data_IF_283989827573
#
_entry.id   IF_283989827573
#
_cell.length_a   1.000
_cell.length_b   1.000
_cell.length_c   1.000
_cell.angle_alpha   90.00
_cell.angle_beta   90.00
_cell.angle_gamma   90.00
#
_symmetry.space_group_name_H-M   'P 1'
#
loop_
_entity.id
_entity.type
_entity.pdbx_description
1 polymer ?
#
# COMPACT_ATOMS: atom_id res chain seq x y z
N UNK A 1 35.94 -43.75 56.00
CA UNK A 1 35.42 -44.20 56.95
C UNK A 1 33.67 -43.49 56.99
N UNK A 2 33.24 -42.84 56.01
CA UNK A 2 31.80 -42.84 55.81
C UNK A 2 30.89 -43.40 54.90
N UNK A 3 31.81 -44.24 53.75
CA UNK A 3 31.34 -45.11 52.54
C UNK A 3 30.84 -46.91 53.20
N UNK A 4 31.59 -46.70 54.40
CA UNK A 4 31.26 -48.35 54.87
C UNK A 4 31.00 -48.67 55.80
N UNK A 5 29.66 -47.68 56.35
CA UNK A 5 28.82 -47.69 57.34
C UNK A 5 27.21 -47.87 56.50
N UNK A 6 27.26 -47.24 55.42
CA UNK A 6 26.07 -47.15 54.71
C UNK A 6 25.51 -48.54 54.09
N UNK A 7 26.09 -49.39 53.96
CA UNK A 7 25.96 -50.97 53.87
C UNK A 7 25.53 -51.69 54.67
N UNK A 8 25.59 -51.61 56.04
CA UNK A 8 24.93 -52.61 56.60
C UNK A 8 23.43 -52.00 56.93
N UNK A 9 22.86 -50.99 56.82
CA UNK A 9 21.16 -50.20 56.95
C UNK A 9 19.73 -51.04 56.25
N UNK A 10 20.77 -51.29 55.15
CA UNK A 10 19.63 -51.51 54.04
C UNK A 10 20.02 -52.67 52.55
N UNK A 11 20.01 -53.56 53.07
CA UNK A 11 20.44 -55.03 52.07
C UNK A 11 19.20 -54.70 51.09
N UNK A 12 18.34 -54.19 51.18
CA UNK A 12 17.49 -54.39 49.59
C UNK A 12 17.05 -53.43 48.59
N UNK A 13 18.47 -52.28 49.16
CA UNK A 13 18.16 -51.17 47.77
C UNK A 13 19.11 -51.15 46.63
N UNK A 14 19.89 -52.53 46.83
CA UNK A 14 21.45 -53.18 46.06
C UNK A 14 20.70 -53.87 45.28
N UNK A 15 19.44 -54.64 45.85
CA UNK A 15 19.22 -55.49 44.59
C UNK A 15 17.88 -54.79 43.33
N UNK A 16 17.42 -53.55 44.19
CA UNK A 16 16.34 -53.03 43.39
C UNK A 16 17.21 -52.07 42.31
N UNK A 17 18.25 -51.50 42.66
CA UNK A 17 19.01 -50.55 41.75
C UNK A 17 20.06 -51.52 40.81
N UNK A 18 19.86 -52.85 40.73
CA UNK A 18 20.56 -53.72 39.53
C UNK A 18 19.78 -54.48 38.58
N UNK A 19 18.01 -54.30 38.99
CA UNK A 19 16.60 -54.87 38.23
C UNK A 19 16.75 -53.24 37.48
N UNK A 20 16.59 -51.93 37.64
CA UNK A 20 16.44 -51.13 37.15
C UNK A 20 18.14 -50.62 36.26
N UNK A 21 19.10 -51.09 36.60
CA UNK A 21 20.00 -50.66 35.49
C UNK A 21 19.67 -51.66 34.45
N UNK A 22 18.89 -52.57 34.45
CA UNK A 22 18.69 -54.12 33.28
C UNK A 22 17.62 -53.75 32.51
N UNK A 23 16.68 -52.74 32.96
CA UNK A 23 15.67 -52.37 31.98
C UNK A 23 16.02 -50.63 31.47
N UNK A 24 16.80 -50.27 31.94
CA UNK A 24 17.42 -48.75 31.00
C UNK A 24 18.13 -48.90 30.14
N UNK A 25 19.28 -50.36 29.85
CA UNK A 25 19.64 -50.71 28.88
C UNK A 25 19.01 -51.44 27.74
N UNK A 26 17.97 -52.02 27.96
CA UNK A 26 16.99 -52.52 26.84
C UNK A 26 15.91 -51.19 26.07
N UNK A 27 16.19 -50.64 27.05
CA UNK A 27 15.12 -48.95 26.21
C UNK A 27 15.57 -48.18 24.82
N UNK A 28 16.99 -48.18 25.12
CA UNK A 28 17.87 -47.33 24.37
C UNK A 28 18.20 -47.52 22.66
N UNK A 29 17.54 -48.74 21.90
CA UNK A 29 17.79 -49.26 21.23
C UNK A 29 16.59 -49.05 20.02
N UNK A 30 15.27 -48.04 20.13
CA UNK A 30 14.53 -47.84 19.19
C UNK A 30 14.64 -46.22 19.55
N UNK A 31 15.28 -45.82 19.09
CA UNK A 31 15.51 -44.33 18.65
C UNK A 31 16.26 -44.18 17.57
N UNK A 32 15.64 -45.07 16.50
CA UNK A 32 15.89 -45.13 15.10
C UNK A 32 15.55 -44.04 14.68
N UNK A 33 16.57 -42.72 14.49
CA UNK A 33 16.33 -41.46 13.17
C UNK A 33 14.85 -41.68 12.33
N UNK A 34 14.26 -41.20 12.65
CA UNK A 34 13.00 -40.33 11.38
C UNK A 34 13.93 -39.04 11.47
N UNK A 35 14.87 -39.03 11.09
CA UNK A 35 15.57 -37.58 10.27
C UNK A 35 14.41 -37.57 9.12
N UNK A 36 12.74 -36.33 9.41
CA UNK A 36 12.18 -35.86 8.81
C UNK A 36 13.44 -35.27 8.05
N UNK A 37 13.61 -35.49 6.20
CA UNK A 37 14.14 -34.54 5.72
C UNK A 37 13.48 -33.28 5.85
N UNK A 38 14.59 -31.96 6.55
CA UNK A 38 14.27 -30.91 6.68
C UNK A 38 13.68 -30.39 5.23
N UNK A 39 12.35 -30.24 5.11
CA UNK A 39 11.44 -29.46 3.79
C UNK A 39 12.54 -28.60 3.55
N UNK A 40 13.51 -28.51 2.37
CA UNK A 40 14.50 -27.22 1.87
C UNK A 40 13.41 -26.03 1.68
N UNK A 41 13.78 -25.19 2.06
CA UNK A 41 12.78 -23.43 2.40
C UNK A 41 12.96 -23.42 0.95
N UNK A 42 11.78 -23.46 -0.17
CA UNK A 42 11.64 -23.40 -1.37
C UNK A 42 12.42 -21.91 -1.41
N UNK A 43 13.17 -21.49 -2.40
CA UNK A 43 13.95 -20.66 -2.95
C UNK A 43 12.64 -19.58 -3.28
N UNK A 44 12.62 -18.36 -2.96
CA UNK A 44 11.42 -17.54 -3.17
C UNK A 44 11.15 -17.09 -4.54
N UNK A 45 9.97 -17.87 -5.53
CA UNK A 45 10.17 -17.81 -6.72
C UNK A 45 10.26 -16.39 -6.85
N UNK A 46 11.04 -15.61 -7.71
CA UNK A 46 11.40 -14.28 -8.12
C UNK A 46 9.91 -14.25 -9.27
N UNK A 47 9.03 -13.27 -9.11
CA UNK A 47 7.75 -12.96 -10.16
C UNK A 47 8.46 -11.81 -11.15
N UNK A 48 8.52 -12.21 -11.89
CA UNK A 48 9.31 -11.13 -13.27
C UNK A 48 7.48 -10.41 -13.77
N UNK A 49 7.79 -9.44 -13.27
CA UNK A 49 6.66 -8.42 -12.97
C UNK A 49 5.71 -8.36 -15.32
N UNK A 50 4.84 -8.12 -15.50
CA UNK A 50 4.64 -7.72 -16.67
C UNK A 50 4.59 -6.53 -17.18
N UNK A 51 5.46 -6.25 -18.76
CA UNK A 51 5.42 -5.08 -18.60
C UNK A 51 4.27 -4.49 -19.71
N UNK A 52 2.92 -3.93 -19.49
CA UNK A 52 2.19 -3.87 -20.01
C UNK A 52 1.82 -2.40 -21.27
N UNK A 53 1.53 -2.22 -22.27
CA UNK A 53 1.49 -1.23 -23.01
C UNK A 53 -0.20 -0.69 -22.61
N UNK A 54 0.01 0.65 -23.13
CA UNK A 54 -0.90 1.50 -23.19
C UNK A 54 -1.52 1.97 -24.31
N UNK A 55 -2.47 2.50 -24.54
CA UNK A 55 -3.30 3.22 -25.53
C UNK A 55 -3.90 4.55 -24.91
N UNK A 56 -3.91 5.94 -25.28
CA UNK A 56 -4.62 6.86 -25.02
C UNK A 56 -5.78 6.57 -25.83
N UNK A 57 -7.09 7.20 -25.05
CA UNK A 57 -8.28 6.58 -25.67
C UNK A 57 -8.79 8.36 -25.55
N UNK A 58 -8.93 8.67 -24.72
CA UNK A 58 -9.31 10.42 -24.65
C UNK A 58 -8.21 10.95 -23.69
N UNK A 59 -8.18 12.30 -24.08
CA UNK A 59 -8.02 13.67 -23.03
C UNK A 59 -8.71 14.70 -22.92
N UNK A 60 -8.32 14.71 -21.97
CA UNK A 60 -9.28 15.98 -21.25
C UNK A 60 -8.49 16.95 -20.22
N UNK A 61 -9.20 18.06 -20.31
CA UNK A 61 -8.67 19.07 -19.62
C UNK A 61 -8.24 18.56 -18.50
N UNK A 62 -7.38 19.97 -17.21
CA UNK A 62 -6.71 19.68 -16.29
C UNK A 62 -6.29 21.07 -15.60
N UNK A 63 -6.42 21.46 -14.73
CA UNK A 63 -6.74 22.46 -13.73
C UNK A 63 -4.48 22.31 -13.50
N UNK A 64 -4.00 23.57 -14.29
CA UNK A 64 -2.30 23.64 -14.20
C UNK A 64 -2.27 24.29 -12.70
N UNK A 65 -2.91 24.35 -11.75
CA UNK A 65 -3.42 24.70 -10.53
C UNK A 65 -3.24 23.43 -9.25
N UNK A 66 -3.63 22.57 -9.74
CA UNK A 66 -4.06 21.25 -9.01
C UNK A 66 -2.43 20.56 -8.90
N UNK A 67 -2.10 20.76 -7.40
CA UNK A 67 -1.03 19.71 -6.98
C UNK A 67 -1.52 19.08 -6.87
N UNK A 68 -1.75 17.52 -7.80
CA UNK A 68 -2.54 16.56 -7.69
C UNK A 68 -1.92 15.58 -6.62
N UNK A 69 -2.55 14.96 -5.63
CA UNK A 69 -1.99 14.12 -4.47
C UNK A 69 -2.80 12.66 -4.27
N UNK A 70 -4.29 13.28 -4.74
CA UNK A 70 -4.62 11.63 -4.71
C UNK A 70 -6.10 12.02 -5.95
N UNK A 71 -6.39 10.65 -6.39
CA UNK A 71 -7.12 11.16 -7.27
C UNK A 71 -8.32 9.61 -7.23
N UNK A 72 -9.45 10.02 -7.23
CA UNK A 72 -10.10 8.77 -7.50
C UNK A 72 -11.74 9.08 -8.41
N UNK A 73 -12.00 7.93 -8.82
CA UNK A 73 -13.45 8.54 -10.11
C UNK A 73 -14.66 7.55 -8.75
N UNK A 74 -15.69 8.38 -8.96
CA UNK A 74 -16.32 8.01 -8.04
C UNK A 74 -17.77 7.90 -8.68
N UNK A 75 -19.16 7.21 -8.65
CA UNK A 75 -20.01 7.60 -9.07
C UNK A 75 -20.54 8.63 -10.36
N UNK A 76 -19.24 8.25 -11.37
CA UNK A 76 -19.87 9.39 -12.63
C UNK A 76 -19.16 10.70 -11.79
N UNK A 77 -18.08 11.03 -10.93
CA UNK A 77 -17.37 12.51 -10.20
C UNK A 77 -15.94 11.91 -10.12
N UNK A 78 -15.04 12.64 -10.47
CA UNK A 78 -13.65 13.13 -10.07
C UNK A 78 -13.35 13.47 -9.02
N UNK A 79 -13.22 12.85 -8.25
CA UNK A 79 -12.68 13.83 -7.25
C UNK A 79 -11.05 13.64 -7.00
N UNK A 80 -10.37 14.62 -6.33
CA UNK A 80 -9.39 15.19 -6.59
C UNK A 80 -8.72 15.55 -4.91
N UNK A 81 -7.76 15.31 -4.54
CA UNK A 81 -6.96 16.23 -3.34
C UNK A 81 -5.78 16.88 -3.56
N UNK A 82 -5.67 17.72 -3.70
CA UNK A 82 -4.52 18.65 -3.91
C UNK A 82 -3.63 19.07 -3.07
N UNK A 83 -2.02 19.32 -3.27
CA UNK A 83 -1.44 19.34 -2.11
C UNK A 83 -0.61 20.96 -2.48
N UNK A 84 0.06 21.26 -1.85
CA UNK A 84 1.30 22.62 -1.62
C UNK A 84 0.38 23.10 -0.40
N UNK A 85 1.56 23.48 0.66
CA UNK A 85 1.09 25.09 1.28
C UNK A 85 0.15 26.23 1.51
N UNK A 86 -0.99 25.95 2.11
CA UNK A 86 -1.75 27.29 1.96
C UNK A 86 -2.27 27.40 0.73
N UNK A 87 -2.55 25.89 0.02
CA UNK A 87 -3.41 26.12 -1.43
C UNK A 87 -3.88 24.55 -1.63
N UNK A 88 -3.57 23.89 -0.63
CA UNK A 88 -4.19 22.48 -0.55
C UNK A 88 -5.74 22.17 -0.17
N UNK A 89 -6.35 22.00 -1.27
CA UNK A 89 -7.98 21.45 -1.67
C UNK A 89 -8.19 19.97 -1.47
N UNK A 90 -9.88 19.56 -1.44
CA UNK A 90 -10.37 18.80 -1.52
C UNK A 90 -11.50 19.00 -2.69
N UNK A 91 -11.40 18.55 -3.58
CA UNK A 91 -12.90 19.15 -4.91
C UNK A 91 -12.94 18.00 -6.02
N UNK A 92 -14.40 17.79 -6.30
CA UNK A 92 -15.11 17.86 -7.72
C UNK A 92 -14.63 18.38 -9.05
N UNK A 93 -14.15 17.19 -10.11
CA UNK A 93 -13.50 17.56 -11.17
C UNK A 93 -14.75 17.41 -12.22
N UNK A 94 -15.01 18.25 -13.20
CA UNK A 94 -15.68 17.87 -14.21
C UNK A 94 -14.84 17.41 -14.98
N UNK A 95 -15.04 16.24 -15.75
CA UNK A 95 -14.21 15.44 -16.50
C UNK A 95 -14.54 16.33 -17.77
N UNK A 96 -15.45 16.61 -18.78
CA UNK A 96 -15.07 17.27 -19.70
C UNK A 96 -14.70 18.67 -19.98
N UNK A 97 -14.73 19.38 -18.68
CA UNK A 97 -14.26 20.76 -18.82
C UNK A 97 -13.18 21.30 -17.78
N UNK A 98 -12.71 19.95 -17.19
CA UNK A 98 -11.55 20.54 -16.42
C UNK A 98 -11.89 21.24 -14.97
N UNK A 99 -12.96 21.83 -15.27
CA UNK A 99 -13.41 22.78 -14.03
C UNK A 99 -13.72 21.83 -12.87
N UNK A 100 -12.96 22.50 -11.57
CA UNK A 100 -12.58 22.16 -10.10
C UNK A 100 -14.17 23.04 -9.55
N UNK A 101 -14.52 22.20 -8.83
CA UNK A 101 -15.69 22.63 -7.49
C UNK A 101 -14.52 22.52 -6.22
N UNK A 102 -14.15 23.47 -5.71
CA UNK A 102 -13.61 23.26 -4.77
C UNK A 102 -14.63 23.25 -3.60
N UNK A 103 -14.58 21.82 -2.33
CA UNK A 103 -15.58 21.78 -1.64
C UNK A 103 -14.94 21.98 -0.30
N UNK A 104 -13.48 22.06 -0.08
CA UNK A 104 -13.26 22.37 0.91
C UNK A 104 -11.58 22.88 0.70
N UNK A 105 -11.20 23.94 2.10
CA UNK A 105 -9.86 24.48 1.97
C UNK A 105 -9.15 23.74 3.14
N UNK A 106 -8.24 23.38 2.46
CA UNK A 106 -7.08 23.41 3.98
C UNK A 106 -6.35 24.21 4.88
N UNK A 107 -6.36 24.03 6.41
CA UNK A 107 -5.34 24.86 6.99
C UNK A 107 -4.08 25.42 6.11
N UNK A 108 -3.74 26.73 6.17
CA UNK A 108 -2.59 27.08 5.35
C UNK A 108 -1.03 26.53 6.20
N UNK A 109 -1.64 25.48 7.15
CA UNK A 109 -0.13 24.88 8.01
C UNK A 109 -0.39 23.36 7.71
N UNK A 110 -0.66 23.12 6.86
CA UNK A 110 -1.26 21.63 6.42
C UNK A 110 -1.04 21.55 4.74
N UNK A 111 -0.85 20.87 3.84
CA UNK A 111 -0.36 20.03 3.01
C UNK A 111 -1.24 19.06 2.97
N UNK A 112 -2.23 18.98 1.87
CA UNK A 112 -2.82 18.03 1.21
C UNK A 112 -1.97 17.07 0.78
N UNK A 113 -2.71 15.77 1.15
CA UNK A 113 -1.90 14.13 0.45
C UNK A 113 -3.21 13.51 -0.13
N UNK A 114 -2.87 12.37 -0.02
CA UNK A 114 -4.00 11.29 -1.11
C UNK A 114 -4.67 11.44 -0.26
N UNK A 115 -6.36 11.32 -1.09
CA UNK A 115 -7.92 10.83 -1.15
C UNK A 115 -8.42 9.38 -1.10
N UNK A 116 -9.56 9.39 -0.71
CA UNK A 116 -10.18 8.06 -0.90
C UNK A 116 -11.64 8.53 -0.48
N UNK A 117 -13.00 7.64 -1.57
CA UNK A 117 -14.07 7.99 -0.97
C UNK A 117 -14.24 6.19 -0.32
N UNK A 118 -14.91 6.55 0.91
CA UNK A 118 -15.48 4.98 1.30
C UNK A 118 -16.61 5.54 1.81
N UNK A 119 -17.63 4.17 1.43
CA UNK A 119 -19.07 4.96 1.21
C UNK A 119 -19.19 5.70 1.17
N UNK A 120 -20.32 7.17 2.63
CA UNK A 120 -20.37 8.55 2.58
C UNK A 120 -19.24 8.80 2.97
N UNK A 121 -18.54 8.59 2.85
CA UNK A 121 -16.88 9.28 4.06
C UNK A 121 -16.13 9.83 2.45
N UNK A 122 -15.32 10.82 2.44
CA UNK A 122 -14.17 11.09 2.01
C UNK A 122 -12.83 11.02 3.33
N UNK A 123 -11.80 10.52 2.44
CA UNK A 123 -10.55 10.18 3.36
C UNK A 123 -9.48 11.55 3.03
N UNK A 124 -8.69 12.46 3.16
CA UNK A 124 -7.75 12.92 3.30
C UNK A 124 -6.22 13.31 3.57
N UNK A 125 -5.52 12.89 3.67
CA UNK A 125 -4.34 12.76 4.25
C UNK A 125 -3.32 14.27 4.12
N UNK A 126 -3.00 14.10 5.36
CA UNK A 126 -1.74 15.33 5.35
C UNK A 126 -0.27 14.87 5.54
N UNK A 127 0.72 15.64 4.39
CA UNK A 127 1.95 14.99 4.44
C UNK A 127 2.38 15.20 5.90
N UNK A 128 3.15 15.61 6.91
CA UNK A 128 3.59 15.75 8.31
C UNK A 128 3.00 16.13 9.31
N UNK A 129 1.55 16.44 9.36
CA UNK A 129 0.94 16.71 10.25
C UNK A 129 0.19 15.80 10.75
N UNK A 130 0.90 14.43 10.60
CA UNK A 130 0.00 13.16 10.59
C UNK A 130 -1.48 12.74 11.28
N UNK A 131 -2.50 13.37 10.05
CA UNK A 131 -3.58 13.83 10.35
C UNK A 131 -4.46 13.11 8.90
N UNK A 132 -5.20 12.71 9.28
CA UNK A 132 -6.71 12.26 7.80
C UNK A 132 -7.51 13.27 8.57
N UNK A 133 -8.16 14.03 7.61
CA UNK A 133 -9.50 14.40 7.64
C UNK A 133 -10.94 13.59 7.05
N UNK A 134 -11.51 13.94 7.55
CA UNK A 134 -12.59 13.58 7.57
C UNK A 134 -13.93 13.62 6.98
N UNK A 135 -14.77 13.96 5.36
CA UNK A 135 -15.63 14.59 5.29
C UNK A 135 -16.81 13.79 4.73
N UNK A 136 -17.95 14.56 4.70
CA UNK A 136 -19.48 14.31 3.59
C UNK A 136 -19.07 14.01 2.27
N UNK A 137 -19.53 13.85 1.39
CA UNK A 137 -19.66 13.83 0.37
C UNK A 137 -19.90 15.12 -0.27
N UNK A 138 -20.20 15.83 0.51
CA UNK A 138 -20.85 17.60 0.14
C UNK A 138 -19.25 18.29 0.65
N UNK A 139 -18.30 17.81 1.26
CA UNK A 139 -16.90 18.47 1.69
C UNK A 139 -16.94 19.10 3.22
N UNK A 140 -18.13 18.62 4.00
CA UNK A 140 -18.32 19.18 5.44
C UNK A 140 -17.46 18.19 6.27
N UNK A 141 -16.29 19.13 6.98
CA UNK A 141 -15.85 17.60 7.79
C UNK A 141 -16.73 17.36 8.99
N UNK A 142 -16.06 15.89 8.99
CA UNK A 142 -16.72 15.73 10.36
C UNK A 142 -15.85 15.03 11.73
N UNK A 143 -14.54 14.59 11.25
CA UNK A 143 -13.32 14.32 12.36
C UNK A 143 -11.97 14.39 11.41
N UNK A 144 -11.09 14.55 12.07
CA UNK A 144 -10.15 13.97 12.49
C UNK A 144 -9.45 13.36 13.11
N UNK A 145 -9.01 12.02 12.33
CA UNK A 145 -8.07 11.25 12.99
C UNK A 145 -6.69 11.44 12.76
N UNK A 146 -5.57 10.51 13.59
CA UNK A 146 -4.41 10.53 13.59
C UNK A 146 -3.41 8.81 13.16
N UNK A 147 -2.55 9.73 12.78
CA UNK A 147 -1.51 8.34 12.02
C UNK A 147 0.06 8.79 12.50
N UNK A 148 1.06 7.74 12.71
CA UNK A 148 2.18 8.17 12.75
C UNK A 148 3.11 8.39 11.43
N UNK A 149 3.79 9.21 11.08
CA UNK A 149 4.66 9.16 9.97
C UNK A 149 4.48 10.18 9.05
N UNK A 150 5.02 10.11 8.17
CA UNK A 150 4.06 10.62 6.74
C UNK A 150 3.03 10.23 5.83
N UNK A 151 2.40 10.64 5.12
CA UNK A 151 1.26 10.41 4.54
C UNK A 151 1.40 10.60 3.45
N UNK A 152 1.14 9.85 1.98
CA UNK A 152 1.05 10.11 0.86
C UNK A 152 -0.26 10.05 0.25
N UNK A 153 -0.09 8.74 -0.68
CA UNK A 153 -1.34 7.78 -1.41
C UNK A 153 -2.27 7.56 -0.43
N UNK A 154 -3.36 7.20 -0.49
CA UNK A 154 -4.60 6.59 -0.03
C UNK A 154 -5.30 6.17 -1.34
N UNK A 155 -6.05 4.60 -0.90
CA UNK A 155 -6.97 4.08 -1.64
C UNK A 155 -7.91 3.03 -0.60
N UNK A 156 -8.99 2.50 -1.36
CA UNK A 156 -9.65 1.56 -0.52
C UNK A 156 -10.02 0.37 -1.25
N UNK A 157 -10.55 -0.95 -1.14
CA UNK A 157 -10.63 -2.18 -0.90
C UNK A 157 -12.24 -2.05 -1.18
N UNK A 158 -13.17 -1.09 -0.54
CA UNK A 158 -14.40 -1.26 -0.17
C UNK A 158 -14.61 -1.70 1.24
N UNK A 159 -13.69 -1.82 2.40
CA UNK A 159 -13.63 -2.01 3.56
C UNK A 159 -12.76 -1.77 4.24
N UNK A 160 -11.62 -1.86 4.00
CA UNK A 160 -10.23 -1.19 4.47
C UNK A 160 -9.48 -0.02 3.44
N UNK A 161 -8.61 0.78 4.17
CA UNK A 161 -7.72 1.77 3.53
C UNK A 161 -6.51 1.61 3.69
N UNK A 162 -5.79 1.43 2.40
CA UNK A 162 -4.58 1.39 2.24
C UNK A 162 -3.63 3.02 1.81
N UNK A 163 -2.46 2.85 3.10
CA UNK A 163 -1.96 4.47 3.08
C UNK A 163 -0.58 3.95 2.49
N UNK A 164 0.03 5.02 1.73
CA UNK A 164 1.88 4.95 1.18
C UNK A 164 2.07 6.08 2.04
N UNK A 165 3.71 5.90 2.65
CA UNK A 165 4.28 7.47 2.90
C UNK A 165 5.32 7.31 2.08
N UNK A 166 6.17 7.28 1.24
CA UNK A 166 7.22 6.88 0.27
C UNK A 166 8.40 6.24 0.43
N UNK A 167 7.70 5.23 1.29
CA UNK A 167 8.80 3.83 1.87
C UNK A 167 8.09 2.83 0.95
N UNK A 168 8.30 1.33 1.36
CA UNK A 168 8.66 0.26 0.85
C UNK A 168 7.14 -0.01 1.27
N UNK A 169 6.75 0.58 1.93
CA UNK A 169 5.07 0.01 3.18
C UNK A 169 4.18 0.22 2.59
N UNK A 170 3.29 -0.19 2.36
CA UNK A 170 1.27 0.16 2.30
C UNK A 170 1.17 -0.20 3.28
N UNK A 171 0.40 0.71 4.15
CA UNK A 171 0.03 0.62 5.61
C UNK A 171 -1.94 -0.20 5.54
N UNK A 172 -2.29 -0.99 6.02
CA UNK A 172 -3.72 -1.32 6.30
C UNK A 172 -4.00 -0.53 7.13
N UNK A 173 -4.67 0.02 6.93
CA UNK A 173 -5.83 1.30 8.26
C UNK A 173 -7.39 0.85 8.09
N UNK A 174 -7.76 0.67 9.59
CA UNK A 174 -8.80 0.79 9.79
C UNK A 174 -9.96 2.37 9.80
N UNK A 175 -10.46 2.01 8.98
CA UNK A 175 -11.41 3.06 8.98
C UNK A 175 -11.85 4.10 9.36
N UNK A 176 -12.82 3.57 10.85
CA UNK A 176 -13.08 4.20 11.91
C UNK A 176 -12.34 4.49 12.82
N UNK A 177 -11.16 4.19 12.54
CA UNK A 177 -10.08 4.62 13.59
C UNK A 177 -8.78 5.37 13.47
N UNK A 178 -8.09 4.58 12.13
CA UNK A 178 -7.59 5.17 11.02
C UNK A 178 -6.03 4.40 12.11
N UNK A 179 -6.41 2.94 13.16
CA UNK A 179 -5.53 2.64 13.11
C UNK A 179 -4.47 1.33 12.33
N UNK A 180 -3.43 1.79 12.36
CA UNK A 180 -2.99 0.61 11.30
C UNK A 180 -3.22 -1.30 11.90
N UNK A 181 -3.91 -1.49 10.83
CA UNK A 181 -4.08 -3.18 11.14
C UNK A 181 -2.73 -4.08 10.63
N UNK A 182 -2.70 -3.51 9.56
CA UNK A 182 -1.39 -4.29 8.66
C UNK A 182 -0.59 -3.61 8.10
N UNK A 183 0.65 -4.12 7.11
CA UNK A 183 1.37 -3.68 6.22
C UNK A 183 1.34 -4.60 4.76
N UNK A 184 2.02 -4.05 4.06
CA UNK A 184 2.78 -4.62 2.96
C UNK A 184 3.69 -4.31 2.32
N UNK A 185 4.91 -4.84 2.29
CA UNK A 185 6.38 -4.54 1.85
C UNK A 185 6.10 -4.78 0.00
N UNK A 186 6.54 -3.82 -0.42
CA UNK A 186 6.67 -3.76 -1.80
C UNK A 186 7.69 -4.25 -2.63
N UNK A 187 7.80 -5.11 -3.69
CA UNK A 187 9.22 -5.69 -3.80
C UNK A 187 8.69 -6.25 -5.08
N UNK A 188 10.10 -6.03 -6.21
CA UNK A 188 10.24 -6.04 -7.31
C UNK A 188 11.12 -7.17 -8.08
N UNK A 189 10.92 -8.17 -8.50
CA UNK A 189 12.01 -9.26 -8.62
C UNK A 189 12.74 -9.48 -7.16
N UNK A 190 12.08 -9.43 -6.47
CA UNK A 190 12.79 -9.66 -4.87
C UNK A 190 13.46 -8.56 -4.16
N UNK A 191 13.39 -7.73 -4.90
CA UNK A 191 13.87 -5.85 -4.25
C UNK A 191 13.00 -5.00 -4.02
N UNK A 192 13.48 -4.23 -3.12
CA UNK A 192 12.47 -3.61 -2.36
C UNK A 192 12.10 -2.19 -3.05
N UNK A 193 10.92 -1.71 -3.56
CA UNK A 193 10.39 -0.61 -4.09
C UNK A 193 10.19 0.75 -3.74
N UNK A 194 10.79 1.64 -3.42
CA UNK A 194 10.89 2.58 -2.66
C UNK A 194 10.06 3.90 -3.77
N UNK A 195 9.56 4.72 -2.71
CA UNK A 195 8.89 6.10 -3.29
C UNK A 195 7.25 5.62 -3.67
N UNK A 196 7.15 4.29 -3.07
CA UNK A 196 5.34 4.39 -3.36
C UNK A 196 4.64 5.57 -3.20
N UNK A 197 3.75 6.03 -3.73
CA UNK A 197 3.23 7.43 -3.95
C UNK A 197 1.55 7.42 -4.12
N UNK A 198 1.34 7.85 -5.65
CA UNK A 198 -0.35 7.76 -5.60
C UNK A 198 -1.25 6.61 -5.57
N UNK A 199 -2.51 6.57 -4.85
CA UNK A 199 -2.78 5.04 -4.58
C UNK A 199 -4.12 5.03 -5.83
N UNK A 200 -4.29 3.76 -6.83
CA UNK A 200 -5.68 3.04 -6.57
C UNK A 200 -5.90 1.58 -6.25
N UNK A 201 -7.10 1.56 -6.28
CA UNK A 201 -7.59 -0.05 -6.36
C UNK A 201 -8.62 -0.45 -7.41
N UNK A 202 -7.56 -1.24 -8.23
CA UNK A 202 -8.26 -1.84 -9.34
C UNK A 202 -8.36 -2.89 -9.82
N UNK A 203 -9.75 -3.77 -9.67
CA UNK A 203 -9.49 -5.40 -9.61
C UNK A 203 -8.86 -6.26 -9.01
N UNK A 204 -9.14 -5.53 -7.41
CA UNK A 204 -8.00 -6.29 -5.92
C UNK A 204 -6.51 -6.47 -6.54
N UNK A 205 -6.22 -5.44 -7.01
CA UNK A 205 -4.40 -5.01 -7.31
C UNK A 205 -4.84 -3.24 -6.72
N UNK A 206 -3.67 -3.34 -5.96
CA UNK A 206 -3.34 -1.84 -6.03
C UNK A 206 -1.88 -1.44 -6.60
N UNK A 207 -2.61 -0.23 -7.56
CA UNK A 207 -1.89 0.43 -8.71
C UNK A 207 -1.03 1.55 -7.87
N UNK A 208 -0.06 2.10 -7.82
CA UNK A 208 0.55 2.99 -7.72
C UNK A 208 1.90 3.44 -8.09
N UNK A 209 1.54 5.38 -7.99
CA UNK A 209 2.79 5.96 -9.01
C UNK A 209 4.37 5.56 -7.97
N UNK A 210 5.16 5.38 -8.91
CA UNK A 210 6.28 5.63 -7.93
C UNK A 210 7.18 7.06 -8.14
N UNK A 211 7.17 7.66 -7.16
CA UNK A 211 7.00 9.26 -6.89
C UNK A 211 8.70 9.29 -8.01
N UNK A 212 9.07 10.62 -8.69
CA UNK A 212 9.81 11.06 -9.48
C UNK A 212 10.20 10.26 -10.79
N UNK A 213 9.49 8.95 -10.95
CA UNK A 213 9.06 8.58 -12.38
C UNK A 213 7.49 8.60 -12.93
N UNK A 214 8.35 8.39 -14.56
CA UNK A 214 6.80 7.74 -15.00
C UNK A 214 6.17 6.49 -15.15
N UNK A 215 6.53 5.80 -13.62
CA UNK A 215 6.09 4.08 -13.83
C UNK A 215 4.67 4.15 -13.07
N UNK A 216 4.18 3.70 -13.55
CA UNK A 216 2.85 3.14 -12.57
C UNK A 216 3.06 1.58 -12.33
N UNK A 217 3.30 1.26 -10.83
CA UNK A 217 3.21 -0.33 -10.46
C UNK A 217 1.40 -0.93 -10.39
N UNK A 218 1.86 -2.27 -10.69
CA UNK A 218 0.23 -2.97 -10.14
C UNK A 218 0.77 -3.83 -9.32
N UNK A 219 0.15 -4.34 -8.19
CA UNK A 219 1.62 -4.94 -6.30
C UNK A 219 -0.12 -5.46 -6.37
N UNK A 220 0.34 -7.22 -6.29
CA UNK A 220 -0.77 -7.77 -5.36
C UNK A 220 -0.51 -7.50 -3.72
N UNK A 221 -1.93 -7.31 -3.51
CA UNK A 221 -2.05 -6.62 -2.10
C UNK A 221 -2.02 -7.87 -0.78
N UNK A 222 -1.98 -9.06 -1.44
CA UNK A 222 -1.52 -10.07 0.04
C UNK A 222 -0.31 -10.57 -0.37
N UNK A 223 0.79 -9.84 -0.96
CA UNK A 223 1.96 -10.51 -1.37
C UNK A 223 3.04 -9.47 -1.18
N UNK A 224 2.84 -7.92 -1.88
CA UNK A 224 3.43 -6.72 -1.81
C UNK A 224 4.06 -7.36 -3.05
N UNK A 225 4.27 -7.94 -3.89
CA UNK A 225 5.06 -8.74 -5.27
C UNK A 225 4.45 -8.00 -6.78
N UNK A 226 4.77 -6.99 -6.83
CA UNK A 226 4.53 -5.97 -8.47
C UNK A 226 4.60 -7.43 -9.44
N UNK A 227 3.37 -7.42 -9.86
CA UNK A 227 3.03 -8.13 -11.07
C UNK A 227 2.99 -7.54 -12.13
N UNK A 228 2.83 -6.48 -12.30
CA UNK A 228 2.86 -5.35 -13.70
C UNK A 228 2.74 -4.08 -13.30
N UNK A 229 3.56 -3.51 -14.37
CA UNK A 229 4.05 -2.26 -14.33
C UNK A 229 3.89 -1.47 -15.93
N UNK A 230 3.39 0.00 -16.01
CA UNK A 230 3.34 0.68 -16.93
C UNK A 230 4.47 1.95 -16.77
N UNK A 231 4.74 2.09 -17.98
CA UNK A 231 5.96 3.16 -18.20
C UNK A 231 5.30 3.95 -19.26
N UNK A 232 4.81 5.32 -18.51
CA UNK A 232 4.13 6.63 -18.88
C UNK A 232 5.38 7.49 -19.75
N UNK A 233 6.36 7.02 -19.52
CA UNK A 233 7.72 8.07 -20.29
C UNK A 233 6.71 8.66 -21.39
N UNK A 234 7.05 10.13 -21.35
CA UNK A 234 6.45 11.04 -22.92
C UNK A 234 4.97 11.16 -22.57
N UNK A 235 3.87 10.74 -21.81
CA UNK A 235 1.91 10.64 -21.65
C UNK A 235 2.23 11.79 -22.08
N UNK A 236 2.56 12.64 -21.19
CA UNK A 236 2.58 14.29 -21.33
C UNK A 236 3.34 15.21 -22.35
N UNK A 237 3.06 15.63 -23.90
CA UNK A 237 3.88 15.40 -24.58
C UNK A 237 4.71 17.16 -24.01
N UNK A 238 5.82 17.47 -24.79
CA UNK A 238 6.93 18.76 -24.40
C UNK A 238 6.56 19.61 -24.77
N UNK A 239 5.49 19.94 -25.98
CA UNK A 239 4.22 20.84 -26.03
C UNK A 239 3.59 21.30 -24.95
N UNK A 240 3.11 20.77 -24.16
CA UNK A 240 2.50 20.71 -22.92
C UNK A 240 3.25 21.07 -21.76
N UNK A 241 4.78 20.39 -21.74
CA UNK A 241 5.63 21.00 -20.31
C UNK A 241 5.97 22.37 -19.71
N UNK A 242 5.45 22.54 -18.91
CA UNK A 242 5.90 24.37 -18.69
C UNK A 242 7.06 24.63 -17.21
N UNK A 243 7.12 25.35 -17.00
CA UNK A 243 8.21 25.83 -15.80
C UNK A 243 7.36 25.18 -14.33
N UNK A 244 6.47 25.20 -14.26
CA UNK A 244 5.96 24.61 -13.19
C UNK A 244 4.99 23.17 -13.16
N UNK A 245 5.09 22.29 -14.38
CA UNK A 245 5.20 20.67 -14.43
C UNK A 245 5.75 20.49 -13.51
N UNK A 246 5.04 19.43 -12.55
CA UNK A 246 5.60 18.33 -12.32
C UNK A 246 5.29 17.01 -12.47
N UNK A 247 5.71 15.66 -11.98
CA UNK A 247 5.55 14.67 -11.37
C UNK A 247 4.36 13.96 -12.09
N UNK A 248 4.49 12.87 -13.00
CA UNK A 248 3.23 11.89 -13.35
C UNK A 248 2.44 11.92 -11.30
N UNK A 249 1.14 11.97 -11.45
CA UNK A 249 1.02 11.16 -9.90
C UNK A 249 -0.39 11.68 -10.32
N UNK A 250 -1.18 11.13 -9.56
CA UNK A 250 -2.86 10.56 -10.07
C UNK A 250 -3.36 9.82 -10.90
N UNK A 251 -4.05 8.34 -10.19
CA UNK A 251 -4.73 7.63 -10.96
C UNK A 251 -5.92 7.22 -10.62
N UNK A 252 -6.85 7.09 -11.39
CA UNK A 252 -8.56 7.13 -11.14
C UNK A 252 -9.21 5.48 -12.13
N UNK A 253 -9.71 5.02 -11.04
CA UNK A 253 -10.60 4.13 -12.08
C UNK A 253 -12.38 4.46 -11.92
N UNK A 254 -12.66 4.40 -12.90
CA UNK A 254 -14.31 4.11 -13.27
C UNK A 254 -14.64 2.86 -13.29
N UNK A 255 -14.88 2.38 -11.99
CA UNK A 255 -15.28 0.90 -12.19
C UNK A 255 -16.52 0.35 -12.81
N UNK A 256 -17.66 1.51 -13.47
CA UNK A 256 -18.66 0.79 -13.86
C UNK A 256 -18.20 0.96 -15.54
N UNK A 257 -17.03 2.00 -15.83
CA UNK A 257 -17.35 2.16 -17.58
C UNK A 257 -15.91 1.56 -17.74
N UNK A 258 -15.29 0.71 -16.84
CA UNK A 258 -13.57 0.21 -17.12
C UNK A 258 -12.44 1.12 -17.36
N UNK A 259 -12.79 2.63 -17.31
CA UNK A 259 -11.80 3.66 -17.63
C UNK A 259 -10.77 3.49 -16.51
N UNK A 260 -9.24 3.88 -17.24
CA UNK A 260 -8.68 3.98 -16.54
C UNK A 260 -8.33 5.65 -16.36
N UNK A 261 -7.62 6.73 -15.82
CA UNK A 261 -7.74 7.86 -15.85
C UNK A 261 -6.37 8.03 -15.06
N UNK A 262 -5.38 8.96 -15.44
CA UNK A 262 -3.86 9.33 -15.40
C UNK A 262 -3.77 10.60 -15.73
N UNK A 263 -3.18 11.18 -14.71
CA UNK A 263 -2.37 12.85 -14.45
C UNK A 263 -1.20 13.02 -14.06
N UNK A 264 -0.84 14.56 -13.91
CA UNK A 264 0.49 14.45 -12.98
C UNK A 264 0.57 16.06 -12.36
N UNK A 265 1.45 16.33 -11.27
CA UNK A 265 0.99 17.30 -10.94
C UNK A 265 1.17 18.68 -11.37
N UNK A 266 0.58 19.54 -11.37
CA UNK A 266 0.66 20.56 -11.98
C UNK A 266 0.15 20.59 -13.78
N UNK A 267 -0.35 19.46 -14.37
CA UNK A 267 -0.26 19.15 -15.70
C UNK A 267 -1.83 19.49 -16.20
N UNK A 268 -1.75 19.73 -17.48
CA UNK A 268 -2.95 20.71 -17.81
C UNK A 268 -3.84 19.85 -19.13
N UNK A 269 -3.28 18.31 -18.70
CA UNK A 269 -4.08 17.13 -19.06
C UNK A 269 -4.63 16.20 -17.88
N UNK A 270 -5.78 15.43 -18.21
CA UNK A 270 -5.89 14.37 -17.94
C UNK A 270 -5.97 13.11 -18.82
N UNK A 271 -5.75 11.44 -18.57
CA UNK A 271 -5.85 11.24 -19.81
C UNK A 271 -6.79 9.98 -19.80
N UNK A 272 -7.40 9.19 -20.22
CA UNK A 272 -8.16 8.14 -20.37
C UNK A 272 -7.06 7.48 -20.96
N UNK A 273 -6.77 6.21 -20.47
CA UNK A 273 -5.82 5.14 -20.55
C UNK A 273 -6.55 3.90 -20.83
N UNK A 274 -6.33 2.87 -22.09
CA UNK A 274 -6.65 1.22 -22.11
C UNK A 274 -5.35 0.69 -21.89
N UNK A 275 -4.85 -0.46 -20.85
CA UNK A 275 -3.82 -0.64 -20.88
C UNK A 275 -4.09 -2.41 -21.69
N UNK A 276 -3.35 -2.64 -21.99
CA UNK A 276 -2.87 -3.86 -23.11
C UNK A 276 -1.96 -4.71 -22.85
N UNK A 277 -1.83 -5.81 -23.23
CA UNK A 277 -0.88 -6.77 -22.24
C UNK A 277 0.21 -6.78 -23.80
#
# INVERSE_FOLDING_TARGET
>A
MFAEFLLYLFPNIVTSMKRLLSIMVLSVLVVACSSQPKRAASVPQIVEPIKYAYSVKAIYPHDTTSYTQGLQYVDGVLWEGTGEWGKSVLQKVDLQSGRAEVLTTLPRSEFGEGITVLGDKVYQLTWTNNKVHVYDLQGRHLKDMRYVGEGWGLTSDGESLYMSNGTTDIYKMDPETFKREGKITVTMRGEAVNFINELEWIDGRIWANVYTTDYVIIINPQTGVVEGYIDFTGLLKDEDVTERTDVLNGIAYDKDGGRIFVTGKLWNKLFEVEINK
#
